data_IF_546477766411
#
_entry.id   IF_546477766411
#
_cell.length_a   1.000
_cell.length_b   1.000
_cell.length_c   1.000
_cell.angle_alpha   90.00
_cell.angle_beta   90.00
_cell.angle_gamma   90.00
#
_symmetry.space_group_name_H-M   'P 1'
#
loop_
_entity.id
_entity.type
_entity.pdbx_description
1 polymer ?
#
# COMPACT_ATOMS: atom_id res chain seq x y z
N UNK A 1 10.67 -28.05 16.89
CA UNK A 1 9.43 -28.05 15.84
C UNK A 1 10.31 -27.57 14.82
N UNK A 2 10.59 -27.96 13.40
CA UNK A 2 11.44 -27.27 12.19
C UNK A 2 10.97 -26.89 11.53
N UNK A 3 10.80 -25.22 10.95
CA UNK A 3 9.91 -24.52 10.46
C UNK A 3 10.61 -24.04 8.96
N UNK A 4 10.81 -24.03 8.10
CA UNK A 4 11.29 -23.36 6.59
C UNK A 4 10.51 -22.67 6.25
N UNK A 5 10.93 -21.62 5.56
CA UNK A 5 10.92 -20.75 4.60
C UNK A 5 11.30 -20.82 3.68
N UNK A 6 10.38 -21.44 2.30
CA UNK A 6 11.22 -21.72 1.13
C UNK A 6 10.32 -20.34 0.04
N UNK A 7 11.23 -20.51 -0.80
CA UNK A 7 10.39 -19.56 -2.13
C UNK A 7 9.45 -20.20 -2.80
N UNK A 8 8.12 -19.77 -3.38
CA UNK A 8 6.93 -20.26 -3.74
C UNK A 8 7.48 -20.30 -5.24
N UNK A 9 8.46 -20.28 -5.84
CA UNK A 9 8.87 -20.38 -7.30
C UNK A 9 9.72 -21.76 -7.52
N UNK A 10 10.43 -22.23 -6.36
CA UNK A 10 11.45 -23.89 -6.76
C UNK A 10 11.64 -24.68 -5.22
N UNK A 11 10.73 -24.05 -4.01
CA UNK A 11 10.85 -24.50 -3.06
C UNK A 11 12.12 -24.34 -2.20
N UNK A 12 13.19 -23.60 -2.88
CA UNK A 12 14.72 -23.04 -1.87
C UNK A 12 14.50 -22.76 -0.46
N UNK A 13 14.74 -23.61 0.35
CA UNK A 13 14.83 -22.98 1.55
C UNK A 13 15.14 -21.62 1.67
N UNK A 14 15.13 -20.80 2.15
CA UNK A 14 15.42 -19.53 2.60
C UNK A 14 16.32 -19.23 4.04
N UNK A 15 15.03 -19.50 4.83
CA UNK A 15 15.62 -19.84 5.86
C UNK A 15 14.96 -21.03 6.96
N UNK A 16 15.34 -21.53 7.77
CA UNK A 16 14.95 -22.51 8.66
C UNK A 16 15.08 -22.37 10.42
N UNK A 17 14.09 -22.39 10.90
CA UNK A 17 14.00 -22.56 12.55
C UNK A 17 14.20 -23.70 13.24
N UNK A 18 14.21 -24.43 14.07
CA UNK A 18 14.04 -25.63 14.77
C UNK A 18 14.23 -25.08 16.44
N UNK A 19 13.02 -24.63 16.54
CA UNK A 19 12.91 -24.74 18.34
C UNK A 19 11.42 -24.98 19.02
N UNK A 20 11.91 -25.21 20.05
CA UNK A 20 10.35 -25.38 20.79
C UNK A 20 9.12 -24.22 20.81
N UNK A 21 8.25 -24.71 20.74
CA UNK A 21 6.89 -24.03 19.99
C UNK A 21 7.44 -22.87 19.22
N UNK A 22 7.98 -23.46 17.75
CA UNK A 22 8.11 -22.38 16.81
C UNK A 22 6.87 -22.03 16.34
N UNK A 23 6.88 -21.00 15.64
CA UNK A 23 6.04 -20.40 14.95
C UNK A 23 6.36 -19.80 13.64
N UNK A 24 5.34 -19.83 12.47
CA UNK A 24 5.68 -18.75 11.35
C UNK A 24 6.42 -17.71 11.56
N UNK A 25 5.14 -17.06 12.44
CA UNK A 25 5.62 -15.89 12.99
C UNK A 25 7.46 -15.42 13.54
N UNK A 26 7.74 -16.06 14.49
CA UNK A 26 9.13 -16.60 14.99
C UNK A 26 10.08 -16.72 13.87
N UNK A 27 9.96 -17.26 12.85
CA UNK A 27 10.86 -17.90 11.62
C UNK A 27 11.12 -16.79 11.14
N UNK A 28 10.10 -16.10 11.00
CA UNK A 28 10.27 -15.00 9.56
C UNK A 28 10.80 -13.86 10.74
N UNK A 29 10.53 -13.44 11.69
CA UNK A 29 11.34 -12.45 13.01
C UNK A 29 12.04 -13.17 13.26
N UNK A 30 12.53 -14.26 12.99
CA UNK A 30 14.28 -14.71 13.35
C UNK A 30 15.10 -14.46 11.78
N UNK A 31 14.82 -14.83 11.02
CA UNK A 31 15.52 -13.90 9.39
C UNK A 31 14.92 -13.24 9.14
N UNK A 32 14.44 -11.97 9.52
CA UNK A 32 14.28 -10.59 9.63
C UNK A 32 15.78 -9.92 10.67
N UNK A 33 16.10 -10.42 11.46
CA UNK A 33 17.19 -9.93 12.51
C UNK A 33 18.09 -10.80 12.02
N UNK A 34 18.19 -11.72 11.64
CA UNK A 34 19.42 -12.29 11.16
C UNK A 34 20.13 -11.67 9.71
N UNK A 35 19.18 -10.92 8.87
CA UNK A 35 19.75 -10.16 7.64
C UNK A 35 18.82 -10.59 6.81
N UNK A 36 17.98 -11.65 6.61
CA UNK A 36 18.03 -12.89 5.45
C UNK A 36 16.88 -12.20 4.53
N UNK A 37 17.43 -12.06 3.54
CA UNK A 37 16.51 -11.89 2.24
C UNK A 37 15.56 -12.38 2.45
N UNK A 38 13.76 -12.10 2.58
CA UNK A 38 13.00 -13.19 1.94
C UNK A 38 12.14 -12.87 0.94
N UNK A 39 13.45 -12.68 -0.23
CA UNK A 39 12.78 -12.72 -1.46
C UNK A 39 12.09 -13.69 -1.99
N UNK A 40 10.82 -13.67 -2.53
CA UNK A 40 10.41 -15.12 -3.08
C UNK A 40 9.45 -15.85 -1.99
N UNK A 41 9.81 -15.55 -0.55
CA UNK A 41 9.47 -16.23 0.41
C UNK A 41 8.12 -16.60 0.25
N UNK A 42 7.44 -18.05 0.56
CA UNK A 42 6.33 -18.50 0.40
C UNK A 42 5.55 -18.24 1.97
N UNK A 43 4.45 -17.17 1.97
CA UNK A 43 4.16 -17.06 3.53
C UNK A 43 2.32 -16.96 2.94
N UNK A 44 2.34 -17.70 2.17
CA UNK A 44 0.56 -18.00 1.73
C UNK A 44 -0.25 -18.55 3.45
N UNK A 45 -1.00 -17.50 3.54
CA UNK A 45 -1.73 -17.30 4.46
C UNK A 45 -1.25 -17.35 6.29
N UNK A 46 -0.24 -16.96 6.14
CA UNK A 46 1.06 -17.09 6.91
C UNK A 46 0.25 -16.34 8.32
N UNK A 47 0.16 -16.36 9.32
CA UNK A 47 0.30 -15.44 10.60
C UNK A 47 1.00 -15.29 11.06
N UNK A 48 0.83 -13.77 10.89
CA UNK A 48 2.01 -12.90 10.87
C UNK A 48 1.91 -11.13 11.80
N UNK A 49 0.25 -11.58 13.20
CA UNK A 49 0.11 -10.43 13.38
C UNK A 49 1.11 -10.20 14.71
N UNK A 50 0.80 -8.46 14.75
CA UNK A 50 1.94 -7.96 15.46
C UNK A 50 4.00 -8.57 14.78
N UNK A 51 4.49 -8.92 14.11
CA UNK A 51 5.17 -9.44 13.89
C UNK A 51 5.88 -8.20 13.40
N UNK A 52 7.23 -8.21 13.57
CA UNK A 52 8.20 -6.95 13.58
C UNK A 52 8.89 -7.42 12.28
N UNK A 53 8.69 -6.19 11.65
CA UNK A 53 9.46 -6.60 10.00
C UNK A 53 9.79 -5.36 9.66
N UNK A 54 10.67 -4.76 10.16
CA UNK A 54 11.59 -3.54 9.98
C UNK A 54 12.44 -4.12 8.93
N UNK A 55 12.19 -3.11 7.85
CA UNK A 55 13.53 -3.22 6.83
C UNK A 55 13.48 -5.13 6.57
N UNK A 56 12.37 -5.36 6.58
CA UNK A 56 12.52 -7.08 5.60
C UNK A 56 12.40 -6.26 4.25
N UNK A 57 13.10 -7.62 3.67
CA UNK A 57 13.56 -7.71 2.26
C UNK A 57 12.02 -8.81 1.89
N UNK A 58 11.26 -8.34 1.41
CA UNK A 58 10.28 -9.30 1.18
C UNK A 58 9.77 -9.40 -0.36
N UNK A 59 10.59 -8.84 -1.38
CA UNK A 59 10.77 -8.43 -2.48
C UNK A 59 9.67 -9.70 -3.58
N UNK A 60 8.75 -9.91 -3.97
CA UNK A 60 7.78 -11.03 -4.72
C UNK A 60 7.94 -11.72 -3.71
N UNK A 61 7.49 -11.79 -2.31
CA UNK A 61 7.04 -12.48 -1.79
C UNK A 61 5.35 -12.82 -1.83
N UNK A 62 5.11 -14.03 -1.39
CA UNK A 62 3.84 -14.70 -1.90
C UNK A 62 2.94 -14.33 -0.19
N UNK A 63 2.92 -13.52 -0.13
CA UNK A 63 1.83 -12.73 1.21
C UNK A 63 0.11 -13.06 0.82
N UNK A 64 -0.72 -13.83 0.15
CA UNK A 64 -1.62 -14.22 -0.03
C UNK A 64 -2.22 -14.30 1.17
N UNK A 65 -3.71 -13.38 1.37
CA UNK A 65 -4.75 -13.96 3.14
C UNK A 65 -3.83 -13.90 3.93
N UNK A 66 -2.36 -13.81 4.01
CA UNK A 66 -1.57 -13.41 5.08
C UNK A 66 -2.19 -12.39 6.42
N UNK A 67 -2.15 -12.81 7.65
CA UNK A 67 -2.68 -11.84 8.85
C UNK A 67 -1.44 -10.81 8.80
N UNK A 68 -1.46 -9.76 9.08
CA UNK A 68 -0.38 -8.67 8.92
C UNK A 68 -0.65 -7.61 10.01
N UNK A 69 -2.15 -7.99 10.87
CA UNK A 69 -2.86 -6.88 11.96
C UNK A 69 -1.42 -6.40 12.48
N UNK A 70 -1.65 -5.31 12.29
CA UNK A 70 -0.53 -4.68 14.01
C UNK A 70 0.55 -5.06 13.16
N UNK A 71 1.46 -5.33 12.15
CA UNK A 71 2.74 -5.99 12.05
C UNK A 71 3.64 -4.38 12.23
N UNK A 72 4.79 -4.14 12.23
CA UNK A 72 5.48 -3.08 11.81
C UNK A 72 6.16 -3.58 10.77
N UNK A 73 5.86 -2.99 9.46
CA UNK A 73 6.59 -3.13 8.00
C UNK A 73 7.34 -1.76 7.96
N UNK A 74 7.63 -1.16 8.86
CA UNK A 74 8.54 0.36 8.48
C UNK A 74 9.97 0.01 7.67
N UNK A 75 9.72 0.94 6.64
CA UNK A 75 10.78 0.73 5.41
C UNK A 75 11.18 -1.00 5.17
N UNK A 76 10.07 -1.72 5.16
CA UNK A 76 10.36 -2.76 4.47
C UNK A 76 10.16 -2.98 2.68
N UNK A 77 10.91 -3.90 2.07
CA UNK A 77 10.93 -3.99 1.16
C UNK A 77 9.72 -4.85 0.62
N UNK A 78 8.29 -4.58 -0.11
CA UNK A 78 7.38 -5.64 -0.60
C UNK A 78 7.31 -5.16 -2.64
N UNK A 79 8.34 -5.03 -3.03
CA UNK A 79 8.18 -4.35 -4.28
C UNK A 79 7.90 -5.69 -5.18
N UNK A 80 6.85 -5.77 -5.71
CA UNK A 80 5.72 -7.07 -6.53
C UNK A 80 5.57 -7.98 -5.82
N UNK A 81 5.19 -7.12 -4.22
CA UNK A 81 4.75 -8.73 -3.70
C UNK A 81 3.13 -8.73 -4.13
N UNK A 82 2.81 -10.28 -3.80
CA UNK A 82 1.41 -10.77 -3.50
C UNK A 82 0.66 -10.14 -2.22
N UNK A 83 0.04 -9.45 -2.03
CA UNK A 83 -0.81 -9.35 -0.72
C UNK A 83 -2.42 -9.01 -0.87
N UNK A 84 -2.51 -9.68 -1.88
CA UNK A 84 -4.18 -10.58 -2.24
C UNK A 84 -4.94 -10.96 -1.19
N UNK A 85 -5.86 -10.32 -0.76
CA UNK A 85 -6.73 -10.64 0.28
C UNK A 85 -5.74 -10.73 2.28
N UNK A 86 -4.89 -9.68 2.27
CA UNK A 86 -3.71 -9.75 3.27
C UNK A 86 -4.59 -8.92 4.48
N UNK A 87 -4.81 -9.13 5.73
CA UNK A 87 -5.08 -8.14 6.55
C UNK A 87 -3.87 -7.61 7.41
N UNK A 88 -3.56 -5.93 7.21
CA UNK A 88 -2.78 -4.96 7.56
C UNK A 88 -3.77 -4.24 7.83
N UNK A 89 -4.91 -4.22 8.78
CA UNK A 89 -5.34 -3.28 10.01
C UNK A 89 -4.60 -2.98 10.69
N UNK A 90 -4.33 -1.45 10.89
CA UNK A 90 -3.07 -0.78 12.25
C UNK A 90 -1.93 -1.39 11.34
N UNK A 91 -1.46 -1.97 10.80
CA UNK A 91 -0.30 -2.00 10.28
C UNK A 91 0.65 -0.70 9.98
N UNK A 92 2.28 -0.68 10.16
CA UNK A 92 2.79 0.18 9.79
C UNK A 92 3.82 -0.08 8.76
N UNK A 93 3.19 0.85 7.73
CA UNK A 93 4.02 0.28 6.19
C UNK A 93 4.81 1.94 5.96
N UNK A 94 4.85 2.94 6.90
CA UNK A 94 5.61 3.97 6.87
C UNK A 94 7.13 3.70 6.00
N UNK A 95 7.38 4.44 5.33
CA UNK A 95 8.32 4.04 3.99
C UNK A 95 8.76 2.49 3.29
N UNK A 96 7.59 1.99 3.45
CA UNK A 96 7.35 0.72 2.61
C UNK A 96 7.55 1.02 1.05
N UNK A 97 8.48 0.03 0.32
CA UNK A 97 8.42 -0.12 -1.03
C UNK A 97 7.28 -0.82 -1.29
N UNK A 98 6.41 -0.54 -1.87
CA UNK A 98 4.63 -1.34 -2.03
C UNK A 98 4.97 -1.06 -4.04
N UNK A 99 6.00 -0.89 -4.74
CA UNK A 99 5.68 -0.29 -5.89
C UNK A 99 5.61 -1.95 -6.73
N UNK A 100 4.08 -1.87 -7.58
CA UNK A 100 4.01 -3.05 -8.35
C UNK A 100 3.46 -4.07 -7.22
N UNK A 101 3.26 -3.53 -6.28
CA UNK A 101 2.28 -4.83 -4.81
C UNK A 101 1.05 -5.20 -5.55
N UNK A 102 0.58 -6.67 -5.34
CA UNK A 102 -0.65 -6.57 -5.82
C UNK A 102 -2.07 -6.61 -4.11
N UNK A 103 -2.21 -5.70 -3.69
CA UNK A 103 -3.08 -5.62 -2.73
C UNK A 103 -4.33 -5.83 -3.02
N UNK A 104 -5.24 -6.44 -4.15
CA UNK A 104 -6.41 -7.06 -4.13
C UNK A 104 -7.25 -7.06 -2.69
N UNK A 105 -8.02 -6.55 -2.44
CA UNK A 105 -9.18 -6.62 -1.66
C UNK A 105 -8.49 -7.40 -0.13
N UNK A 106 -7.12 -6.59 0.16
CA UNK A 106 -6.28 -6.04 1.34
C UNK A 106 -7.19 -5.34 1.93
N UNK A 107 -7.15 -5.75 3.62
CA UNK A 107 -7.93 -4.74 4.31
C UNK A 107 -6.68 -4.05 5.20
N UNK A 108 -6.83 -2.30 4.89
CA UNK A 108 -5.52 -1.23 5.44
C UNK A 108 -6.05 -0.71 5.91
N UNK A 109 -7.36 -0.87 6.80
CA UNK A 109 -7.89 -0.03 7.57
C UNK A 109 -6.92 0.65 8.88
N UNK A 110 -7.20 1.66 9.07
CA UNK A 110 -5.83 2.41 10.30
C UNK A 110 -4.72 2.14 9.81
N UNK A 111 -4.31 1.53 8.87
CA UNK A 111 -2.67 1.18 8.73
C UNK A 111 -2.06 2.46 8.38
N UNK A 112 -0.89 2.78 8.80
CA UNK A 112 0.06 4.00 8.41
C UNK A 112 1.25 3.59 6.92
N UNK A 113 0.30 4.23 5.91
CA UNK A 113 1.48 4.23 4.88
C UNK A 113 2.07 5.65 4.52
N UNK A 114 2.26 6.50 5.65
CA UNK A 114 3.31 7.37 5.68
C UNK A 114 4.42 7.27 4.57
N UNK A 115 4.89 8.18 3.85
CA UNK A 115 6.10 8.05 2.95
C UNK A 115 5.81 6.38 2.14
N UNK A 116 4.87 5.95 2.07
CA UNK A 116 5.25 4.67 1.49
C UNK A 116 5.20 4.88 -0.13
N UNK A 117 5.48 3.71 -0.86
CA UNK A 117 5.93 3.95 -2.25
C UNK A 117 4.97 3.36 -3.04
N UNK A 118 3.96 3.27 -3.56
CA UNK A 118 2.45 2.84 -4.32
C UNK A 118 2.54 3.54 -5.26
N UNK A 119 3.58 3.05 -5.90
CA UNK A 119 3.74 3.75 -7.95
C UNK A 119 2.68 3.07 -8.72
N UNK A 120 3.36 1.65 -8.67
CA UNK A 120 2.42 0.80 -9.83
C UNK A 120 1.50 -0.59 -8.78
N UNK A 121 0.87 0.25 -7.34
CA UNK A 121 0.04 -1.10 -6.64
C UNK A 121 -1.08 -0.98 -7.12
N UNK A 122 -1.51 -2.44 -7.06
CA UNK A 122 -2.80 -2.71 -7.35
C UNK A 122 -3.62 -2.64 -5.59
N UNK A 123 -4.39 -1.64 -6.14
CA UNK A 123 -5.53 -1.70 -4.60
C UNK A 123 -6.89 -1.75 -5.03
N UNK A 124 -7.30 -2.35 -6.16
CA UNK A 124 -8.44 -2.93 -6.46
C UNK A 124 -9.89 -4.09 -5.31
N UNK A 125 -10.39 -2.88 -5.07
CA UNK A 125 -10.84 -3.50 -3.54
C UNK A 125 -10.65 -3.48 -2.32
N UNK A 126 -9.53 -2.65 -2.03
CA UNK A 126 -8.69 -2.94 -1.04
C UNK A 126 -9.42 -1.28 -0.05
N UNK A 127 -9.87 -2.26 1.12
CA UNK A 127 -10.53 -1.32 2.29
C UNK A 127 -8.86 -0.78 3.03
N UNK A 128 -9.77 0.61 2.46
CA UNK A 128 -8.38 1.85 3.09
C UNK A 128 -8.60 2.55 4.32
N UNK A 129 -10.05 2.73 4.71
CA UNK A 129 -10.76 3.26 5.75
C UNK A 129 -9.91 3.80 6.91
N UNK A 130 -9.75 4.99 7.24
CA UNK A 130 -8.74 5.68 8.11
C UNK A 130 -7.51 5.25 8.30
N UNK A 131 -6.80 5.07 6.89
CA UNK A 131 -5.51 4.74 6.73
C UNK A 131 -4.40 6.29 7.08
N UNK A 132 -3.59 6.34 7.61
CA UNK A 132 -2.67 7.12 7.15
C UNK A 132 -2.22 7.43 6.08
N UNK A 133 -2.12 8.22 5.63
CA UNK A 133 -0.97 8.58 4.50
C UNK A 133 -0.44 9.95 4.65
N UNK A 134 1.16 10.04 4.65
CA UNK A 134 1.78 10.92 4.83
C UNK A 134 2.75 10.95 3.44
N UNK A 135 3.06 12.31 3.20
CA UNK A 135 4.21 12.71 2.31
C UNK A 135 4.31 11.71 1.34
N UNK A 136 3.62 11.35 0.03
CA UNK A 136 3.68 10.73 -0.79
C UNK A 136 5.08 11.15 -1.97
N UNK A 137 5.86 10.50 -2.14
CA UNK A 137 7.13 10.66 -3.11
C UNK A 137 6.89 10.03 -4.72
N UNK A 138 6.19 10.25 -5.00
CA UNK A 138 5.54 9.93 -6.75
C UNK A 138 6.70 10.24 -7.51
N UNK A 139 7.51 9.30 -8.07
CA UNK A 139 8.61 9.34 -9.12
C UNK A 139 7.47 9.27 -10.41
N UNK A 140 6.63 10.29 -11.25
CA UNK A 140 6.84 10.62 -12.56
C UNK A 140 5.78 9.85 -13.72
N UNK A 141 5.02 8.97 -12.57
CA UNK A 141 3.75 8.73 -13.24
C UNK A 141 2.30 8.27 -12.51
N UNK A 142 1.18 8.50 -12.53
CA UNK A 142 0.01 8.69 -11.79
C UNK A 142 0.07 7.32 -11.13
N UNK A 143 -0.83 7.54 -9.64
CA UNK A 143 -1.42 6.63 -9.26
C UNK A 143 -2.40 6.47 -9.58
N UNK A 144 -2.60 4.72 -9.92
CA UNK A 144 -3.56 4.10 -10.66
C UNK A 144 -4.58 3.57 -9.66
N UNK A 145 -5.74 3.89 -9.18
CA UNK A 145 -6.86 3.23 -8.59
C UNK A 145 -8.04 2.73 -9.69
N UNK A 146 -8.49 1.24 -9.65
CA UNK A 146 -9.07 0.52 -10.15
C UNK A 146 -10.43 0.18 -10.08
N UNK A 147 -11.27 -0.15 -10.19
CA UNK A 147 -12.62 -0.88 -9.52
C UNK A 147 -13.11 -0.61 -8.31
N UNK A 148 -12.74 0.94 -8.52
CA UNK A 148 -13.56 1.41 -6.88
C UNK A 148 -14.88 2.08 -7.68
N UNK A 149 -15.34 1.47 -8.83
CA UNK A 149 -16.73 2.26 -9.33
C UNK A 149 -16.43 3.49 -10.74
N UNK A 150 -14.79 4.05 -10.37
CA UNK A 150 -14.46 4.80 -11.74
C UNK A 150 -13.05 4.13 -11.72
N UNK A 151 -12.79 4.17 -13.17
CA UNK A 151 -10.83 4.37 -12.96
C UNK A 151 -10.35 6.21 -12.44
N UNK A 152 -9.81 5.97 -11.55
CA UNK A 152 -8.62 7.35 -11.09
C UNK A 152 -7.72 6.80 -11.75
N UNK A 153 -6.95 8.21 -11.91
CA UNK A 153 -5.47 8.52 -11.98
C UNK A 153 -4.90 9.69 -11.14
N UNK A 154 -4.10 9.90 -10.67
CA UNK A 154 -3.65 11.05 -9.85
C UNK A 154 -2.57 11.44 -10.59
N UNK A 155 -2.66 12.38 -11.27
CA UNK A 155 -1.11 13.05 -12.00
C UNK A 155 -0.70 14.11 -10.75
N UNK A 156 0.77 14.62 -10.42
CA UNK A 156 1.25 15.52 -10.44
C UNK A 156 0.43 17.11 -10.39
N UNK A 157 -0.77 17.18 -11.13
CA UNK A 157 -0.90 18.68 -11.07
C UNK A 157 -3.03 18.21 -11.41
N UNK A 158 -2.90 17.25 -11.45
CA UNK A 158 -4.48 16.58 -11.96
C UNK A 158 -4.78 15.45 -11.51
N UNK A 159 -6.14 15.26 -11.47
CA UNK A 159 -6.76 13.72 -11.18
C UNK A 159 -7.79 13.15 -12.43
N UNK A 160 -7.64 12.44 -13.15
CA UNK A 160 -8.58 12.02 -13.82
C UNK A 160 -9.62 10.39 -12.69
N UNK A 161 -10.65 11.00 -12.96
CA UNK A 161 -11.78 9.79 -12.39
C UNK A 161 -12.91 9.50 -13.63
N UNK A 162 -12.70 8.09 -14.04
CA UNK A 162 -13.71 8.03 -15.10
C UNK A 162 -13.07 8.38 -16.32
N UNK A 163 -13.79 9.44 -17.11
CA UNK A 163 -13.94 10.32 -18.03
C UNK A 163 -13.42 11.75 -17.82
N UNK A 164 -13.73 12.05 -16.87
CA UNK A 164 -13.67 13.72 -15.91
C UNK A 164 -12.18 13.51 -15.02
N UNK A 165 -11.29 14.90 -16.15
CA UNK A 165 -9.97 15.41 -16.11
C UNK A 165 -10.11 16.45 -15.41
N UNK A 166 -9.31 16.96 -14.12
CA UNK A 166 -9.30 18.22 -13.65
C UNK A 166 -8.59 17.91 -12.64
N UNK A 167 -7.85 19.74 -12.25
CA UNK A 167 -6.77 19.88 -11.27
C UNK A 167 -7.68 19.33 -9.61
N UNK A 168 -6.57 19.34 -8.89
CA UNK A 168 -6.48 18.99 -7.71
C UNK A 168 -7.65 20.20 -6.93
N UNK A 169 -7.21 21.41 -7.19
CA UNK A 169 -8.04 22.13 -6.63
C UNK A 169 -9.07 22.44 -7.21
N UNK A 170 -9.65 22.14 -8.33
CA UNK A 170 -11.47 21.99 -9.08
C UNK A 170 -11.76 20.82 -8.08
N UNK A 171 -11.34 19.63 -8.44
CA UNK A 171 -11.86 18.35 -7.47
C UNK A 171 -12.33 18.66 -5.97
N UNK A 172 -11.56 19.54 -5.24
CA UNK A 172 -11.93 20.20 -4.14
C UNK A 172 -12.45 20.86 -4.13
N UNK A 173 -13.46 21.51 -5.05
CA UNK A 173 -13.80 22.72 -4.46
C UNK A 173 -15.32 22.11 -5.30
N UNK A 174 -15.29 21.57 -6.11
CA UNK A 174 -16.90 20.62 -6.74
C UNK A 174 -17.96 20.38 -5.49
N UNK A 175 -18.94 21.01 -5.91
CA UNK A 175 -20.25 21.38 -4.84
C UNK A 175 -20.65 19.45 -5.59
N UNK A 176 -21.73 19.06 -4.99
CA UNK A 176 -22.17 17.74 -4.96
C UNK A 176 -23.18 17.26 -6.12
N UNK A 177 -23.77 19.04 -6.65
CA UNK A 177 -24.25 18.97 -7.37
C UNK A 177 -23.74 19.01 -8.90
N UNK A 178 -22.41 19.71 -9.59
CA UNK A 178 -21.37 19.42 -10.16
C UNK A 178 -20.60 17.97 -10.19
N UNK A 179 -20.52 17.27 -9.26
CA UNK A 179 -20.24 15.97 -9.36
C UNK A 179 -21.34 14.73 -9.79
N UNK A 180 -23.13 15.40 -9.48
CA UNK A 180 -23.78 14.10 -9.80
C UNK A 180 -24.39 14.74 -11.58
N UNK A 181 -23.41 16.01 -11.63
CA UNK A 181 -23.44 16.49 -13.63
C UNK A 181 -22.93 15.70 -13.93
N UNK A 182 -22.03 15.18 -13.58
CA UNK A 182 -20.67 13.96 -13.93
C UNK A 182 -21.25 12.35 -14.43
N UNK A 183 -21.78 12.30 -14.11
CA UNK A 183 -22.53 10.93 -13.80
C UNK A 183 -23.33 10.44 -12.90
N UNK A 184 -24.44 11.29 -12.28
CA UNK A 184 -25.44 11.43 -11.61
C UNK A 184 -24.83 10.75 -10.22
N UNK A 185 -26.48 9.82 -9.57
CA UNK A 185 -26.14 9.10 -7.91
C UNK A 185 -24.92 8.24 -8.12
N UNK A 186 -24.15 7.64 -8.99
CA UNK A 186 -22.99 6.98 -9.05
C UNK A 186 -21.61 7.56 -8.44
N UNK A 187 -21.52 8.87 -9.69
CA UNK A 187 -20.81 9.68 -9.38
C UNK A 187 -20.97 10.33 -8.19
N UNK A 188 -22.12 10.92 -7.21
CA UNK A 188 -21.90 11.51 -6.33
C UNK A 188 -21.89 10.70 -5.17
N UNK A 189 -22.57 9.45 -5.02
CA UNK A 189 -22.25 8.56 -4.10
C UNK A 189 -20.85 7.87 -3.68
N UNK A 190 -19.67 7.58 -4.60
CA UNK A 190 -18.27 7.52 -5.11
C UNK A 190 -17.38 8.44 -4.47
N UNK A 191 -17.97 9.56 -4.64
CA UNK A 191 -17.21 10.76 -4.24
C UNK A 191 -17.42 11.59 -2.91
N UNK A 192 -18.77 10.69 -2.34
CA UNK A 192 -18.99 11.05 -0.80
C UNK A 192 -18.02 9.71 0.15
N UNK A 193 -17.91 8.72 -0.84
CA UNK A 193 -17.14 7.57 -0.62
C UNK A 193 -15.64 7.76 -0.28
N UNK A 194 -14.82 8.31 -1.38
CA UNK A 194 -13.78 7.89 -1.37
C UNK A 194 -13.16 9.77 -1.68
N UNK A 195 -13.67 10.85 -1.97
CA UNK A 195 -13.54 12.10 -1.28
C UNK A 195 -11.93 12.34 -0.56
N UNK A 196 -12.35 11.99 0.81
CA UNK A 196 -10.97 12.14 1.79
C UNK A 196 -10.00 12.10 1.93
N UNK A 197 -10.14 10.64 0.75
CA UNK A 197 -8.65 9.75 0.20
C UNK A 197 -8.06 10.56 -1.02
N UNK A 198 -9.10 10.61 -1.92
CA UNK A 198 -8.62 11.17 -3.57
C UNK A 198 -7.94 13.01 -3.07
N UNK A 199 -8.73 13.50 -2.14
CA UNK A 199 -8.29 14.83 -1.97
C UNK A 199 -6.92 14.89 -1.18
N UNK A 200 -6.62 14.03 0.11
CA UNK A 200 -6.16 13.43 0.98
C UNK A 200 -4.36 13.56 -0.13
N UNK A 201 -4.22 12.18 -1.10
CA UNK A 201 -3.48 12.31 -2.23
C UNK A 201 -3.24 13.68 -2.68
N UNK A 202 -4.43 14.52 -3.27
CA UNK A 202 -3.97 15.81 -3.99
C UNK A 202 -2.91 16.61 -3.10
N UNK A 203 -3.39 17.21 -1.83
CA UNK A 203 -3.03 18.18 -1.26
C UNK A 203 -1.45 17.98 -0.59
N UNK A 204 -1.23 16.74 -0.34
CA UNK A 204 0.36 16.48 -0.46
C UNK A 204 1.29 16.67 -1.87
N UNK A 205 0.40 16.55 -2.92
CA UNK A 205 1.85 16.69 -3.91
C UNK A 205 2.33 18.22 -3.97
N UNK A 206 0.57 18.95 -3.85
CA UNK A 206 1.22 20.42 -4.07
C UNK A 206 1.79 21.20 -2.71
N UNK A 207 2.00 20.74 -1.88
CA UNK A 207 2.94 21.03 -0.29
C UNK A 207 4.41 20.93 -0.59
N UNK A 208 4.69 19.84 -1.88
CA UNK A 208 5.82 19.37 -2.29
C UNK A 208 6.55 19.90 -3.29
N UNK A 209 5.43 20.83 -4.08
CA UNK A 209 6.05 21.74 -5.15
C UNK A 209 6.20 22.67 -4.88
N UNK A 210 5.91 23.25 -3.46
CA UNK A 210 6.87 24.58 -2.74
C UNK A 210 7.84 24.53 -2.14
N UNK A 211 7.93 23.35 -1.60
CA UNK A 211 8.62 23.07 -0.77
C UNK A 211 10.33 22.58 -2.01
N UNK A 212 9.91 22.30 -2.86
CA UNK A 212 11.15 21.57 -4.34
C UNK A 212 11.51 23.07 -4.97
N UNK A 213 10.25 23.88 -5.09
CA UNK A 213 10.79 25.55 -5.65
C UNK A 213 11.58 26.40 -4.68
N UNK A 214 11.57 26.00 -3.29
CA UNK A 214 12.50 26.73 -2.33
C UNK A 214 13.61 26.35 -1.83
N UNK A 215 13.82 24.70 -2.39
CA UNK A 215 15.21 24.25 -2.13
C UNK A 215 16.32 24.23 -3.44
N UNK A 216 15.62 24.97 -4.16
CA UNK A 216 16.10 24.76 -5.82
C UNK A 216 16.51 26.26 -6.05
N UNK A 217 16.25 27.02 -5.19
CA UNK A 217 16.65 29.13 -5.11
C UNK A 217 17.61 29.06 -4.28
N UNK A 218 18.23 27.72 -3.43
CA UNK A 218 19.18 28.16 -2.51
C UNK A 218 20.33 26.91 -3.01
#
# INVERSE_FOLDING_TARGET
MKIEIKKWTNDEVLFSLDIENNSIKLTVEAAVKAGVSLSYANLYSANLVRANLVRANLVRANLYSANLYSANLYSANLYSANLVRANLYSANLDSANLDSANLVRANLVRANLDSANLYSANLDSANLNGAKYGDFTIKKLPIQISNIGYYVLIFETHMKIGCELHTHDEWKNFTNREIAEMDGKKALAFWKQYKSLLVGFCKTMEEKKIKKKESNNE
#
